data_IF_887426121522
#
_entry.id   IF_887426121522
#
_cell.length_a   1.000
_cell.length_b   1.000
_cell.length_c   1.000
_cell.angle_alpha   90.00
_cell.angle_beta   90.00
_cell.angle_gamma   90.00
#
_symmetry.space_group_name_H-M   'P 1'
#
loop_
_entity.id
_entity.type
_entity.pdbx_description
1 polymer ?
#
# COMPACT_ATOMS: atom_id res chain seq x y z
N UNK A 1 -22.29 32.65 -3.09
CA UNK A 1 -22.44 31.49 -2.40
C UNK A 1 -21.72 30.59 -1.77
N UNK A 2 -21.21 31.43 -0.23
CA UNK A 2 -20.00 30.80 0.46
C UNK A 2 -20.13 29.33 0.76
N UNK A 3 -19.23 28.67 0.38
CA UNK A 3 -18.64 27.19 0.71
C UNK A 3 -18.75 27.17 2.04
N UNK A 4 -19.57 25.82 2.43
CA UNK A 4 -19.93 25.54 4.01
C UNK A 4 -18.60 25.10 4.74
N UNK A 5 -18.95 24.69 5.75
CA UNK A 5 -17.37 24.21 6.51
C UNK A 5 -17.13 22.82 5.75
N UNK A 6 -15.41 22.61 5.84
CA UNK A 6 -15.08 21.92 5.39
C UNK A 6 -15.17 20.64 6.71
N UNK A 7 -15.72 19.65 6.07
CA UNK A 7 -16.06 18.44 6.90
C UNK A 7 -15.34 17.16 5.93
N UNK A 8 -14.40 16.72 7.18
CA UNK A 8 -13.31 15.67 6.82
C UNK A 8 -14.23 14.37 6.71
N UNK A 9 -14.01 13.77 5.89
CA UNK A 9 -14.78 11.68 5.96
C UNK A 9 -13.91 11.13 6.41
N UNK A 10 -14.02 10.26 8.08
CA UNK A 10 -13.01 9.66 8.24
C UNK A 10 -12.86 8.37 7.33
N UNK A 11 -13.32 8.35 6.42
CA UNK A 11 -12.89 6.99 5.30
C UNK A 11 -11.79 7.13 4.28
N UNK A 12 -11.51 9.18 4.18
CA UNK A 12 -10.75 9.10 3.46
C UNK A 12 -9.54 10.31 4.06
N UNK A 13 -8.27 10.22 3.50
CA UNK A 13 -7.13 10.95 4.12
C UNK A 13 -7.23 12.33 3.94
N UNK A 14 -7.18 13.77 4.84
CA UNK A 14 -6.84 14.79 3.95
C UNK A 14 -5.94 15.10 3.31
N UNK A 15 -6.25 16.33 2.51
CA UNK A 15 -4.79 16.73 1.70
C UNK A 15 -3.61 16.73 2.06
N UNK A 16 -3.40 17.07 3.92
CA UNK A 16 -2.40 17.41 4.21
C UNK A 16 -1.72 15.91 4.42
N UNK A 17 -2.90 14.88 4.66
CA UNK A 17 -2.47 13.34 5.52
C UNK A 17 -1.63 12.89 3.69
N UNK A 18 -2.08 13.07 2.67
CA UNK A 18 -1.63 12.49 1.67
C UNK A 18 -0.30 13.51 0.69
N UNK A 19 -0.04 14.22 1.65
CA UNK A 19 1.08 15.21 1.29
C UNK A 19 2.63 14.50 2.14
N UNK A 20 1.94 14.37 3.25
CA UNK A 20 2.85 13.59 4.48
C UNK A 20 2.88 12.30 3.83
N UNK A 21 2.18 11.63 3.41
CA UNK A 21 2.48 10.06 2.96
C UNK A 21 3.25 10.07 1.90
N UNK A 22 3.57 10.92 0.52
CA UNK A 22 4.30 11.51 -0.65
C UNK A 22 5.89 11.76 0.39
N UNK A 23 5.72 12.47 0.96
CA UNK A 23 7.05 13.10 1.84
C UNK A 23 7.47 11.63 2.67
N UNK A 24 6.65 10.87 3.48
CA UNK A 24 7.40 9.42 3.73
C UNK A 24 7.65 8.50 2.81
N UNK A 25 7.24 8.41 1.60
CA UNK A 25 7.35 7.62 0.64
C UNK A 25 8.62 8.15 -0.24
N UNK A 26 9.47 9.21 -0.52
CA UNK A 26 10.58 9.81 -1.10
C UNK A 26 11.51 9.92 0.02
N UNK A 27 11.65 10.21 1.19
CA UNK A 27 12.67 10.09 2.08
C UNK A 27 12.48 8.45 2.03
N UNK A 28 11.70 7.59 2.58
CA UNK A 28 12.36 6.23 2.54
C UNK A 28 13.19 6.02 1.70
N UNK A 29 12.46 5.92 0.30
CA UNK A 29 13.14 5.36 -0.88
C UNK A 29 14.65 6.06 -0.95
N UNK A 30 15.34 7.56 -0.94
CA UNK A 30 16.45 7.82 -0.65
C UNK A 30 16.98 7.34 0.51
N UNK A 31 16.51 7.18 1.36
CA UNK A 31 17.10 7.00 2.76
C UNK A 31 17.40 5.56 2.73
N UNK A 32 16.90 4.14 2.25
CA UNK A 32 17.09 3.21 2.07
C UNK A 32 18.16 3.02 1.26
N UNK A 33 18.05 3.88 0.03
CA UNK A 33 19.48 3.54 -1.16
C UNK A 33 20.53 4.34 -0.59
N UNK A 34 20.25 4.79 0.02
CA UNK A 34 21.59 5.44 0.58
C UNK A 34 22.62 4.47 1.88
N UNK A 35 21.39 3.99 2.16
CA UNK A 35 22.09 2.96 3.69
C UNK A 35 22.92 1.73 3.17
N UNK A 36 22.72 1.70 2.12
CA UNK A 36 23.56 0.20 1.69
C UNK A 36 23.09 -0.04 0.00
N UNK A 37 24.88 -0.53 -0.82
CA UNK A 37 25.09 -0.45 -2.01
C UNK A 37 24.25 -1.58 -2.62
N UNK A 38 23.53 -2.48 -1.69
CA UNK A 38 22.86 -3.69 -2.05
C UNK A 38 21.56 -3.32 -2.95
N UNK A 39 21.00 -2.60 -2.24
CA UNK A 39 19.92 -1.76 -3.06
C UNK A 39 19.94 -1.40 -4.51
N UNK A 40 20.72 -0.93 -4.59
CA UNK A 40 21.00 -0.43 -6.03
C UNK A 40 20.68 -1.65 -7.31
N UNK A 41 20.99 -2.56 -7.17
CA UNK A 41 20.04 -3.92 -7.81
C UNK A 41 18.65 -4.29 -7.81
N UNK A 42 17.90 -4.00 -6.41
CA UNK A 42 16.92 -4.35 -6.00
C UNK A 42 15.88 -3.80 -6.78
N UNK A 43 14.47 -4.54 -6.50
CA UNK A 43 13.40 -4.26 -6.95
C UNK A 43 12.40 -4.18 -5.26
N UNK A 44 12.33 -2.81 -4.99
CA UNK A 44 12.29 -1.80 -3.98
C UNK A 44 11.06 -0.73 -3.89
N UNK A 45 9.41 -1.13 -3.64
CA UNK A 45 9.11 0.07 -3.68
C UNK A 45 7.83 0.13 -1.91
N UNK A 46 7.98 1.67 -1.99
CA UNK A 46 7.61 1.83 -0.46
C UNK A 46 6.39 2.85 -0.87
N UNK A 47 4.95 2.27 -0.15
CA UNK A 47 3.82 2.89 -0.20
C UNK A 47 3.31 3.61 1.24
N UNK A 48 3.08 4.39 1.05
CA UNK A 48 2.48 5.01 2.36
C UNK A 48 1.11 5.41 2.18
N UNK A 49 0.41 4.98 3.22
CA UNK A 49 -0.94 5.32 3.13
C UNK A 49 -1.29 5.65 4.57
N UNK A 50 -1.77 7.18 5.25
CA UNK A 50 -2.02 7.68 6.65
C UNK A 50 -1.52 7.10 8.04
N UNK A 51 0.71 7.01 6.75
CA UNK A 51 1.34 7.02 8.25
C UNK A 51 1.63 5.20 7.75
N UNK A 52 0.61 4.49 7.60
CA UNK A 52 1.08 3.31 7.22
C UNK A 52 1.65 2.58 6.25
N UNK A 53 3.20 1.93 5.97
CA UNK A 53 3.97 1.87 5.15
C UNK A 53 4.13 0.46 5.05
N UNK A 54 4.08 0.27 3.49
CA UNK A 54 4.41 -0.93 3.01
C UNK A 54 5.43 -1.13 1.98
N UNK A 55 6.59 -1.64 2.31
CA UNK A 55 7.76 -2.20 1.58
C UNK A 55 7.80 -3.50 1.17
N UNK A 56 7.21 -3.53 -0.75
CA UNK A 56 7.62 -4.56 -1.07
C UNK A 56 8.34 -4.57 -2.03
N UNK A 57 8.70 -5.68 -3.07
CA UNK A 57 9.67 -6.31 -3.91
C UNK A 57 10.74 -7.13 -3.52
N UNK A 58 12.05 -7.22 -3.88
CA UNK A 58 13.27 -8.21 -3.79
C UNK A 58 14.27 -7.61 -3.00
N UNK A 59 14.96 -8.25 -2.30
CA UNK A 59 16.10 -7.89 -1.99
C UNK A 59 17.15 -8.79 -1.69
N UNK A 60 18.57 -8.61 -1.83
CA UNK A 60 19.34 -9.88 -2.08
C UNK A 60 20.04 -10.08 -0.75
N UNK A 61 18.90 -9.54 0.50
CA UNK A 61 19.68 -10.89 1.58
C UNK A 61 18.62 -10.38 2.65
N UNK A 62 18.42 -11.04 4.16
CA UNK A 62 17.66 -11.08 4.91
C UNK A 62 18.10 -9.89 5.72
N UNK A 63 19.53 -9.37 5.82
CA UNK A 63 20.29 -7.95 6.59
C UNK A 63 19.64 -6.96 5.56
N UNK A 64 19.33 -6.42 4.24
CA UNK A 64 19.00 -5.58 3.60
C UNK A 64 17.42 -5.98 3.97
N UNK A 65 16.66 -6.83 3.96
CA UNK A 65 15.20 -7.02 4.39
C UNK A 65 14.96 -5.83 5.80
N UNK A 66 15.97 -6.28 6.50
CA UNK A 66 15.23 -6.20 8.16
C UNK A 66 16.33 -4.22 8.24
N UNK A 67 17.10 -3.87 7.47
CA UNK A 67 17.93 -2.63 7.40
C UNK A 67 16.88 -1.94 6.68
N UNK A 68 16.11 -1.94 5.84
CA UNK A 68 14.67 -1.41 5.22
C UNK A 68 13.93 -0.63 6.48
N UNK A 69 13.06 -1.49 7.01
CA UNK A 69 12.70 -1.50 8.49
C UNK A 69 13.02 -0.49 9.32
N UNK A 70 14.70 -0.72 9.79
CA UNK A 70 14.96 0.36 10.75
C UNK A 70 15.28 1.73 9.89
N UNK A 71 15.89 1.87 8.55
CA UNK A 71 15.89 3.37 8.14
C UNK A 71 14.46 3.67 8.35
N UNK A 72 12.96 2.91 7.89
CA UNK A 72 11.93 3.66 7.57
C UNK A 72 11.07 4.07 8.91
N UNK A 73 11.63 3.27 10.13
CA UNK A 73 11.57 3.75 11.14
C UNK A 73 12.02 4.93 11.72
N UNK A 74 12.73 5.70 11.46
CA UNK A 74 13.65 6.83 11.92
C UNK A 74 12.15 7.93 11.14
N UNK A 75 11.92 8.02 10.19
CA UNK A 75 10.67 8.88 9.51
C UNK A 75 9.88 8.96 10.45
N UNK A 76 9.46 10.70 10.12
CA UNK A 76 8.21 11.09 11.03
C UNK A 76 7.18 10.70 10.67
N UNK A 77 6.43 10.76 11.42
CA UNK A 77 4.99 10.61 10.79
C UNK A 77 4.98 9.40 10.42
N UNK A 78 5.52 8.10 10.66
CA UNK A 78 5.55 6.58 10.10
C UNK A 78 4.92 6.19 11.37
N UNK A 79 3.50 5.58 10.68
CA UNK A 79 3.03 4.89 12.48
C UNK A 79 3.03 3.43 12.25
N UNK A 80 3.13 3.08 11.19
CA UNK A 80 3.14 1.51 11.17
C UNK A 80 3.96 0.85 9.59
N UNK A 81 4.37 0.04 10.15
CA UNK A 81 5.83 -0.55 8.79
C UNK A 81 5.28 -1.87 9.20
N UNK A 82 5.03 -2.16 7.15
CA UNK A 82 4.78 -3.49 7.00
C UNK A 82 5.59 -4.26 5.84
N UNK A 83 6.45 -4.75 6.05
CA UNK A 83 7.98 -5.20 5.34
C UNK A 83 7.60 -6.27 5.05
N UNK A 84 7.40 -6.48 3.61
CA UNK A 84 6.66 -7.57 2.66
C UNK A 84 7.36 -8.04 1.85
N UNK A 85 9.61 -7.45 2.05
CA UNK A 85 9.92 -7.54 1.18
C UNK A 85 10.49 -9.14 0.64
N UNK A 86 10.62 -9.69 -0.14
CA UNK A 86 11.34 -10.58 -0.36
C UNK A 86 12.95 -11.17 -0.63
N UNK A 87 13.33 -11.71 0.14
CA UNK A 87 14.78 -12.35 -0.20
C UNK A 87 15.15 -13.05 -1.66
N UNK A 88 15.36 -12.17 -2.75
CA UNK A 88 15.65 -13.31 -3.66
C UNK A 88 16.29 -12.16 -5.38
N UNK A 89 15.96 -12.52 -6.19
CA UNK A 89 16.47 -11.67 -7.57
C UNK A 89 15.29 -10.79 -7.97
N UNK A 90 15.49 -9.62 -7.94
CA UNK A 90 14.40 -8.78 -9.04
C UNK A 90 13.63 -9.42 -9.68
N UNK A 91 12.66 -9.04 -9.59
CA UNK A 91 11.47 -9.50 -10.75
C UNK A 91 11.85 -8.52 -12.23
N UNK A 92 11.85 -9.64 -13.27
CA UNK A 92 11.28 -8.96 -14.53
C UNK A 92 10.16 -8.12 -14.52
N UNK A 93 10.47 -7.45 -16.59
CA UNK A 93 9.84 -6.80 -16.75
C UNK A 93 8.37 -7.31 -17.19
N UNK A 94 8.85 -8.38 -17.16
CA UNK A 94 7.40 -9.53 -17.59
C UNK A 94 6.12 -9.36 -16.40
N UNK A 95 6.50 -9.62 -14.97
CA UNK A 95 5.59 -9.70 -13.91
C UNK A 95 5.64 -8.14 -13.65
N UNK A 96 6.22 -7.77 -13.74
CA UNK A 96 5.77 -6.03 -13.12
C UNK A 96 5.02 -5.59 -14.29
N UNK A 97 4.99 -5.94 -15.53
CA UNK A 97 3.52 -5.64 -16.07
C UNK A 97 2.50 -6.17 -16.24
N UNK A 98 2.47 -8.00 -15.47
CA UNK A 98 1.41 -8.47 -15.01
C UNK A 98 1.14 -8.03 -13.59
N UNK A 99 1.78 -7.46 -12.23
CA UNK A 99 1.61 -6.78 -11.60
C UNK A 99 0.12 -5.79 -11.58
N UNK A 100 1.15 -4.83 -12.42
CA UNK A 100 0.15 -3.74 -13.37
C UNK A 100 -1.33 -3.88 -14.11
N UNK A 101 -0.73 -5.10 -14.62
CA UNK A 101 -2.60 -5.48 -15.40
C UNK A 101 -3.63 -5.94 -13.97
N UNK A 102 -2.92 -6.56 -13.32
CA UNK A 102 -3.50 -7.01 -11.51
C UNK A 102 -4.08 -6.19 -10.82
N UNK A 103 -3.21 -4.70 -10.64
CA UNK A 103 -3.47 -3.78 -10.38
C UNK A 103 -4.85 -3.30 -11.00
N UNK A 104 -4.72 -2.81 -11.83
CA UNK A 104 -5.84 -2.51 -12.95
C UNK A 104 -7.01 -3.38 -12.91
N UNK A 105 -7.37 -4.68 -13.01
CA UNK A 105 -8.23 -5.91 -13.11
C UNK A 105 -9.24 -5.43 -11.44
N UNK A 106 -8.40 -5.65 -10.40
CA UNK A 106 -8.66 -5.63 -9.16
C UNK A 106 -9.31 -3.87 -8.92
N UNK A 107 -8.43 -2.89 -9.52
CA UNK A 107 -9.20 -1.44 -9.03
C UNK A 107 -10.66 -1.42 -9.92
N UNK A 108 -11.07 -1.95 -11.26
CA UNK A 108 -11.82 -2.19 -11.81
C UNK A 108 -13.02 -2.40 -11.31
N UNK A 109 -12.69 -3.47 -10.41
CA UNK A 109 -13.36 -4.71 -9.96
C UNK A 109 -14.37 -3.88 -8.85
N UNK A 110 -13.56 -3.20 -8.09
CA UNK A 110 -13.68 -2.74 -6.73
C UNK A 110 -14.75 -1.39 -7.12
N UNK A 111 -14.19 -0.64 -7.99
CA UNK A 111 -14.85 0.33 -8.49
C UNK A 111 -16.27 0.17 -9.27
N UNK A 112 -16.62 -0.45 -9.76
CA UNK A 112 -17.77 -1.19 -10.47
C UNK A 112 -18.69 -2.02 -9.68
N UNK A 113 -18.64 -2.16 -8.49
CA UNK A 113 -19.13 -3.29 -7.27
C UNK A 113 -19.74 -1.66 -6.26
N UNK A 114 -20.95 -1.61 -6.46
CA UNK A 114 -21.52 -0.91 -5.03
C UNK A 114 -21.45 -1.11 -3.96
N UNK A 115 -21.22 -2.54 -3.57
CA UNK A 115 -21.07 -2.68 -2.20
C UNK A 115 -19.55 -2.37 -1.29
N UNK A 116 -18.99 -2.08 -2.22
CA UNK A 116 -17.48 -1.72 -1.87
C UNK A 116 -16.91 0.05 -1.75
N UNK A 117 -16.39 0.45 -1.10
CA UNK A 117 -15.62 1.55 -1.34
C UNK A 117 -14.35 1.88 -2.16
N UNK A 118 -14.42 1.55 -3.42
CA UNK A 118 -13.17 1.03 -4.49
C UNK A 118 -12.38 2.61 -4.44
N UNK A 119 -12.99 3.88 -4.39
CA UNK A 119 -12.47 5.17 -3.83
C UNK A 119 -11.39 5.06 -3.42
N UNK A 120 -11.74 4.53 -2.04
CA UNK A 120 -10.71 4.69 -0.86
C UNK A 120 -9.82 4.04 -0.84
N UNK A 121 -9.84 2.73 -1.48
CA UNK A 121 -8.88 1.43 -1.20
C UNK A 121 -7.68 1.85 -2.31
N UNK A 122 -6.40 1.79 -1.88
CA UNK A 122 -5.06 1.74 -2.41
C UNK A 122 -4.74 0.29 -3.29
N UNK A 123 -4.53 -0.34 -3.94
CA UNK A 123 -4.37 -1.88 -4.40
C UNK A 123 -2.59 -1.28 -4.91
N UNK A 124 -1.68 -2.40 -4.09
CA UNK A 124 -0.39 -2.47 -4.91
C UNK A 124 -0.44 -4.18 -5.21
N UNK A 125 0.46 -3.88 -5.98
CA UNK A 125 0.45 -5.71 -6.27
C UNK A 125 1.79 -5.45 -7.00
N UNK A 126 2.62 -6.84 -6.09
CA UNK A 126 4.11 -7.20 -6.32
C UNK A 126 3.99 -8.97 -6.57
N UNK A 127 4.70 -9.37 -7.94
CA UNK A 127 4.23 -10.59 -7.99
C UNK A 127 3.28 -11.36 -7.77
N UNK A 128 2.21 -10.81 -8.18
CA UNK A 128 1.12 -11.48 -8.31
C UNK A 128 0.00 -11.48 -6.73
N UNK A 129 1.16 -10.92 -5.65
CA UNK A 129 0.70 -10.88 -4.56
C UNK A 129 -0.64 -9.48 -4.14
N UNK A 130 -1.77 -9.06 -3.85
CA UNK A 130 -2.36 -7.63 -3.71
C UNK A 130 -2.17 -7.65 -2.23
N UNK A 131 -1.88 -5.85 -2.50
CA UNK A 131 -1.97 -5.34 -0.96
C UNK A 131 -2.85 -4.70 -1.18
N UNK A 132 -3.85 -4.64 -0.06
CA UNK A 132 -4.80 -3.94 0.33
C UNK A 132 -4.38 -2.41 1.20
N UNK A 133 -4.73 -1.38 1.13
CA UNK A 133 -4.09 -0.12 1.97
C UNK A 133 -5.86 0.45 1.80
N UNK A 134 -6.13 1.16 3.24
CA UNK A 134 -7.40 2.20 3.16
C UNK A 134 -7.55 2.46 4.29
N UNK A 135 -8.59 3.47 5.12
CA UNK A 135 -9.60 3.26 5.75
C UNK A 135 -10.70 2.95 5.58
N UNK A 136 -11.16 1.91 6.42
CA UNK A 136 -12.32 0.97 6.45
C UNK A 136 -12.74 0.40 7.13
N UNK A 137 -14.30 0.42 7.77
CA UNK A 137 -14.85 -0.10 8.36
C UNK A 137 -14.38 -1.86 8.53
N UNK A 138 -14.60 -2.88 9.55
CA UNK A 138 -13.96 -4.02 9.14
C UNK A 138 -15.58 -4.95 8.26
N UNK A 139 -16.76 -4.34 8.75
CA UNK A 139 -17.48 -5.04 7.05
C UNK A 139 -17.12 -4.04 5.75
N UNK A 140 -16.57 -3.25 5.18
CA UNK A 140 -16.17 -2.56 4.60
C UNK A 140 -15.00 -3.57 3.71
N UNK A 141 -13.73 -4.02 4.65
CA UNK A 141 -12.36 -4.25 4.68
C UNK A 141 -13.03 -5.91 4.26
N UNK A 142 -13.99 -6.75 4.63
CA UNK A 142 -14.34 -8.02 4.73
C UNK A 142 -14.60 -8.35 3.03
N UNK A 143 -15.68 -7.59 2.64
CA UNK A 143 -16.11 -7.00 1.26
C UNK A 143 -15.27 -6.63 0.37
N UNK A 144 -14.23 -5.89 0.33
CA UNK A 144 -13.12 -5.64 -0.53
C UNK A 144 -12.46 -6.03 -0.94
N UNK A 145 -11.90 -7.05 0.39
CA UNK A 145 -10.86 -8.42 0.24
C UNK A 145 -11.45 -9.46 -0.64
N UNK A 146 -12.86 -10.03 -0.06
CA UNK A 146 -13.29 -10.94 -1.11
C UNK A 146 -13.46 -10.99 -2.32
N UNK A 147 -14.01 -9.14 -2.81
CA UNK A 147 -14.03 -9.12 -4.63
C UNK A 147 -12.56 -9.11 -5.11
N UNK A 148 -11.41 -8.59 -4.25
CA UNK A 148 -10.12 -8.46 -4.53
C UNK A 148 -9.47 -10.32 -5.59
N UNK A 149 -10.04 -11.26 -4.22
CA UNK A 149 -9.82 -12.57 -4.09
C UNK A 149 -10.35 -13.34 -5.54
N UNK A 150 -11.47 -12.86 -5.66
CA UNK A 150 -12.33 -13.23 -7.11
C UNK A 150 -11.52 -13.19 -8.40
N UNK A 151 -10.48 -12.00 -8.46
CA UNK A 151 -9.63 -11.80 -9.83
C UNK A 151 -8.61 -13.17 -9.84
N UNK A 152 -9.01 -14.04 -10.72
CA UNK A 152 -8.72 -15.04 -10.47
C UNK A 152 -6.81 -15.29 -11.09
N UNK A 153 -6.08 -14.39 -11.35
CA UNK A 153 -4.35 -14.29 -11.48
C UNK A 153 -4.21 -13.39 -10.12
N UNK A 154 -4.93 -13.54 -9.15
CA UNK A 154 -4.42 -13.07 -7.61
C UNK A 154 -4.15 -14.52 -7.33
N UNK A 155 -2.51 -14.21 -6.59
CA UNK A 155 -2.33 -15.44 -5.59
C UNK A 155 -3.05 -15.39 -4.07
N UNK A 156 -2.79 -14.18 -3.77
CA UNK A 156 -3.37 -13.81 -2.50
C UNK A 156 -3.77 -12.80 -2.47
N UNK A 157 -4.06 -12.00 -1.19
CA UNK A 157 -5.19 -10.86 -0.98
C UNK A 157 -4.36 -10.67 0.44
N UNK A 158 -3.36 -9.76 0.58
CA UNK A 158 -2.84 -9.24 2.06
C UNK A 158 -3.78 -8.13 2.16
N UNK A 159 -4.27 -8.04 3.71
CA UNK A 159 -5.40 -7.07 4.08
C UNK A 159 -4.34 -5.78 4.92
N UNK A 160 -3.92 -4.52 4.52
CA UNK A 160 -3.28 -3.86 5.59
C UNK A 160 -4.10 -2.51 5.95
N UNK A 161 -5.47 -2.81 5.74
CA UNK A 161 -6.44 -1.88 6.21
C UNK A 161 -6.13 -1.30 7.85
N UNK A 162 -6.51 -0.20 7.98
CA UNK A 162 -6.52 1.14 8.98
C UNK A 162 -7.92 0.52 9.15
N UNK A 163 -8.49 0.18 10.49
CA UNK A 163 -10.05 0.03 10.67
C UNK A 163 -10.46 0.96 11.62
N UNK A 164 -11.43 1.90 11.31
CA UNK A 164 -12.30 2.90 11.62
C UNK A 164 -13.78 2.33 12.13
N UNK A 165 -14.24 2.91 12.83
CA UNK A 165 -15.61 2.62 13.31
C UNK A 165 -16.57 2.27 12.42
N UNK A 166 -17.31 2.10 12.58
CA UNK A 166 -18.76 1.84 12.00
C UNK A 166 -19.18 3.08 12.32
N UNK A 167 -20.24 3.52 11.09
CA UNK A 167 -21.33 4.69 11.51
C UNK A 167 -22.04 4.52 12.20
N UNK A 168 -22.50 5.39 13.40
CA UNK A 168 -23.56 5.09 14.15
C UNK A 168 -25.30 4.76 13.57
N UNK A 169 -25.55 4.26 13.79
CA UNK A 169 -27.29 4.27 13.05
C UNK A 169 -27.93 5.20 13.71
#
# INVERSE_FOLDING_TARGET
AGAGPIEEDPGERTFGQQMTDESIETKAKVNINAADEGYGGAHLSVVSFNGFVLLVGQVPSEELKTLATDVVRKIEDVRRIYNELEVGEATGSGARTNDTWITTQVKSKLLASSDTPGRRVKVVTENSVVYLMGLLTEAEAERVALEAAEVGVVERVVQLFELIPAPPI
#
